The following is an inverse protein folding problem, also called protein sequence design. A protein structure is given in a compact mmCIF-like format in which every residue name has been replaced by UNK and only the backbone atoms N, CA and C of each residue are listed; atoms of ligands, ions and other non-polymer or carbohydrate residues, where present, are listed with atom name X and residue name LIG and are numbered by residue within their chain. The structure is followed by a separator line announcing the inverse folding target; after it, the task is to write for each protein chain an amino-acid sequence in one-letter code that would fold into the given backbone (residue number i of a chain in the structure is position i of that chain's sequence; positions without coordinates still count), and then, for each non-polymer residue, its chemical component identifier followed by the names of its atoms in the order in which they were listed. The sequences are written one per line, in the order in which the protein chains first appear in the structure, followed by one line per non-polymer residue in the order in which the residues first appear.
data_IF_291613575215
#
_entry.id   IF_291613575215
#
_cell.length_a   1.000
_cell.length_b   1.000
_cell.length_c   1.000
_cell.angle_alpha   90.00
_cell.angle_beta   90.00
_cell.angle_gamma   90.00
#
_symmetry.space_group_name_H-M   'P 1'
#
loop_
_entity.id
_entity.type
_entity.pdbx_description
1 polymer ?
#
# COMPACT_ATOMS: atom_id res chain seq x y z
N UNK A 1 -16.58 29.21 8.63
CA UNK A 1 -17.02 28.99 7.41
C UNK A 1 -16.21 29.63 6.10
N UNK A 2 -15.59 28.18 5.80
CA UNK A 2 -15.01 28.71 3.73
C UNK A 2 -16.15 28.86 3.47
N UNK A 3 -16.71 30.26 2.47
CA UNK A 3 -17.83 29.82 1.57
C UNK A 3 -17.77 28.85 0.65
N UNK A 4 -18.57 28.41 0.30
CA UNK A 4 -18.51 27.71 -1.11
C UNK A 4 -18.36 28.95 -1.97
N UNK A 5 -17.61 28.50 -3.24
CA UNK A 5 -17.82 29.28 -4.39
C UNK A 5 -17.07 28.06 -5.59
N UNK A 6 -16.95 28.28 -6.66
CA UNK A 6 -16.74 27.41 -8.35
C UNK A 6 -15.33 27.53 -8.01
N UNK A 7 -14.32 27.94 -6.85
CA UNK A 7 -13.23 27.01 -7.08
C UNK A 7 -12.89 25.78 -6.08
N UNK A 8 -14.41 26.01 -5.24
CA UNK A 8 -14.60 24.83 -4.30
C UNK A 8 -14.39 23.13 -5.11
N UNK A 9 -15.30 23.06 -6.43
CA UNK A 9 -15.16 21.81 -6.94
C UNK A 9 -14.87 21.90 -8.14
N UNK A 10 -13.73 20.88 -8.76
CA UNK A 10 -13.26 20.85 -9.94
C UNK A 10 -13.26 19.28 -10.76
N UNK A 11 -13.68 19.96 -11.59
CA UNK A 11 -14.25 18.37 -12.43
C UNK A 11 -13.20 18.37 -13.16
N UNK A 12 -13.37 16.80 -14.21
CA UNK A 12 -11.87 16.34 -14.86
C UNK A 12 -10.50 16.52 -13.94
N UNK A 13 -10.63 15.67 -12.90
CA UNK A 13 -9.86 15.66 -11.64
C UNK A 13 -9.56 14.33 -11.04
N UNK A 14 -8.07 13.98 -11.30
CA UNK A 14 -7.78 12.64 -10.97
C UNK A 14 -6.68 12.36 -10.38
N UNK A 15 -6.84 11.30 -9.23
CA UNK A 15 -5.35 11.09 -8.62
C UNK A 15 -4.29 10.77 -9.78
N UNK A 16 -2.80 11.19 -9.12
CA UNK A 16 -1.73 10.49 -10.34
C UNK A 16 -0.82 10.33 -9.32
N UNK A 17 0.09 8.88 -9.93
CA UNK A 17 1.11 8.20 -9.15
C UNK A 17 1.97 8.12 -10.27
N UNK A 18 3.58 8.80 -9.43
CA UNK A 18 4.72 8.51 -10.48
C UNK A 18 4.93 7.26 -10.59
N UNK A 19 4.89 6.80 -11.59
CA UNK A 19 5.22 5.39 -12.53
C UNK A 19 5.57 5.13 -13.85
N UNK A 20 6.81 4.90 -14.21
CA UNK A 20 6.80 4.50 -15.59
C UNK A 20 7.74 3.57 -16.15
N UNK A 21 7.51 2.66 -17.45
CA UNK A 21 7.99 1.25 -17.59
C UNK A 21 9.37 1.80 -18.43
N UNK A 22 10.39 1.06 -17.79
CA UNK A 22 11.85 1.25 -18.28
C UNK A 22 11.99 -0.78 -18.15
N UNK A 23 13.33 -1.03 -19.42
CA UNK A 23 13.85 -2.18 -19.25
C UNK A 23 15.16 -2.17 -18.20
N UNK A 24 15.02 -3.31 -17.40
CA UNK A 24 16.37 -3.69 -17.09
C UNK A 24 17.95 -3.86 -17.72
N UNK A 25 18.95 -3.18 -17.81
CA UNK A 25 20.93 -3.79 -18.39
C UNK A 25 20.33 -5.34 -18.70
N UNK A 26 20.88 -5.67 -19.24
CA UNK A 26 20.37 -7.15 -19.62
C UNK A 26 21.89 -7.90 -18.65
N UNK A 27 21.22 -8.93 -17.83
CA UNK A 27 22.11 -9.93 -16.90
C UNK A 27 22.36 -10.40 -17.47
N UNK A 28 23.81 -10.69 -17.06
CA UNK A 28 25.05 -12.10 -17.55
C UNK A 28 24.42 -13.16 -16.74
N UNK A 29 23.84 -13.98 -16.71
CA UNK A 29 23.86 -15.14 -15.72
C UNK A 29 25.03 -15.88 -15.66
N UNK A 30 26.19 -16.66 -15.13
CA UNK A 30 26.90 -17.08 -15.05
C UNK A 30 27.41 -18.55 -13.93
N UNK A 31 25.90 -18.27 -13.15
CA UNK A 31 26.27 -19.09 -11.68
C UNK A 31 27.33 -18.88 -10.73
N UNK A 32 27.96 -17.94 -11.39
CA UNK A 32 29.11 -17.66 -10.06
C UNK A 32 28.72 -16.87 -8.92
N UNK A 33 28.21 -15.81 -8.90
CA UNK A 33 27.44 -15.28 -7.94
C UNK A 33 25.74 -15.69 -7.96
N UNK A 34 25.12 -16.13 -6.40
CA UNK A 34 23.88 -15.92 -5.96
C UNK A 34 22.96 -15.20 -6.74
N UNK A 35 23.64 -13.86 -6.34
CA UNK A 35 23.04 -12.78 -6.60
C UNK A 35 23.61 -11.68 -8.02
N UNK A 36 22.38 -11.01 -8.63
CA UNK A 36 22.93 -10.62 -9.63
C UNK A 36 22.30 -8.84 -9.77
N UNK A 37 22.78 -7.71 -10.02
CA UNK A 37 22.67 -6.39 -9.91
C UNK A 37 21.48 -6.45 -10.83
N UNK A 38 19.99 -5.57 -10.18
CA UNK A 38 19.13 -5.61 -11.09
C UNK A 38 18.89 -4.09 -11.43
N UNK A 39 19.84 -3.84 -12.84
CA UNK A 39 19.59 -1.85 -12.85
C UNK A 39 19.09 -1.84 -14.09
N UNK A 40 17.83 -0.70 -14.38
CA UNK A 40 17.34 -0.04 -15.04
C UNK A 40 17.83 0.19 -16.25
N UNK A 41 17.99 0.37 -17.22
CA UNK A 41 18.70 0.97 -18.54
C UNK A 41 17.80 2.05 -18.97
N UNK A 42 18.52 3.30 -17.68
CA UNK A 42 18.32 4.10 -17.52
C UNK A 42 19.40 5.74 -17.49
N UNK A 43 19.61 6.95 -17.86
CA UNK A 43 20.72 7.41 -18.10
C UNK A 43 20.50 8.58 -16.71
N UNK A 44 20.08 8.26 -15.98
CA UNK A 44 19.80 8.94 -14.54
C UNK A 44 19.20 8.27 -13.48
N UNK A 45 20.50 6.65 -13.00
CA UNK A 45 20.33 6.15 -12.00
C UNK A 45 20.00 6.29 -11.20
N UNK A 46 20.32 7.36 -10.24
CA UNK A 46 20.28 8.15 -9.17
C UNK A 46 19.12 8.84 -8.82
N UNK A 47 18.25 8.95 -9.89
CA UNK A 47 16.80 9.79 -9.80
C UNK A 47 16.11 8.32 -10.05
N UNK A 48 16.00 7.01 -10.15
CA UNK A 48 15.24 6.47 -10.98
C UNK A 48 15.62 5.49 -9.71
N UNK A 49 14.06 4.78 -8.89
CA UNK A 49 13.85 3.51 -8.36
C UNK A 49 13.21 2.56 -8.86
N UNK A 50 13.09 1.21 -8.27
CA UNK A 50 12.34 0.15 -9.06
C UNK A 50 11.33 0.00 -8.03
N UNK A 51 10.42 0.30 -8.59
CA UNK A 51 8.76 0.07 -8.36
C UNK A 51 8.21 -1.43 -8.21
N UNK A 52 8.23 -2.05 -9.60
CA UNK A 52 8.48 -3.30 -9.32
C UNK A 52 9.11 -3.99 -10.74
N UNK A 53 9.03 -5.50 -10.83
CA UNK A 53 9.63 -6.28 -11.68
C UNK A 53 8.39 -6.91 -12.06
N UNK A 54 7.99 -6.49 -13.34
CA UNK A 54 6.64 -6.68 -14.07
C UNK A 54 6.97 -8.08 -15.20
N UNK A 55 8.21 -8.29 -15.84
CA UNK A 55 8.48 -9.54 -16.38
C UNK A 55 9.99 -9.99 -16.27
N UNK A 56 10.18 -11.14 -15.95
CA UNK A 56 11.80 -11.57 -16.28
C UNK A 56 11.80 -12.73 -17.29
N UNK A 57 12.88 -12.60 -18.47
CA UNK A 57 12.80 -13.50 -19.75
C UNK A 57 14.05 -13.58 -19.86
N UNK A 58 14.66 -15.15 -19.97
CA UNK A 58 15.40 -15.64 -20.33
C UNK A 58 15.87 -16.00 -21.40
N UNK A 59 16.77 -15.38 -22.61
CA UNK A 59 17.46 -15.81 -23.65
C UNK A 59 18.65 -15.96 -23.89
N UNK A 60 18.13 -17.29 -24.52
CA UNK A 60 19.65 -18.50 -25.35
C UNK A 60 18.81 -18.93 -26.64
N UNK A 61 20.66 -18.66 -26.90
CA UNK A 61 20.49 -18.60 -28.50
C UNK A 61 20.95 -20.05 -28.89
N UNK A 62 19.69 -21.16 -29.37
CA UNK A 62 20.37 -22.30 -29.52
C UNK A 62 19.96 -23.17 -31.29
N UNK A 63 20.77 -23.69 -32.29
CA UNK A 63 20.45 -23.84 -33.40
C UNK A 63 20.18 -22.58 -34.32
N UNK A 64 20.85 -21.42 -34.23
CA UNK A 64 20.26 -20.30 -35.01
C UNK A 64 18.28 -19.82 -34.39
N UNK A 65 18.18 -20.33 -33.75
CA UNK A 65 16.73 -19.99 -32.55
C UNK A 65 17.30 -19.39 -31.61
N UNK A 66 16.49 -18.12 -31.18
CA UNK A 66 16.13 -17.31 -29.93
C UNK A 66 14.73 -18.56 -28.91
N UNK A 67 15.38 -18.73 -28.11
CA UNK A 67 14.40 -19.82 -27.21
C UNK A 67 14.18 -18.39 -26.29
N UNK A 68 13.21 -18.08 -25.48
CA UNK A 68 12.59 -17.14 -24.68
C UNK A 68 12.10 -17.92 -23.97
N UNK A 69 12.23 -18.02 -22.03
CA UNK A 69 11.86 -18.85 -21.35
C UNK A 69 11.14 -17.82 -20.31
N UNK A 70 9.73 -17.92 -19.85
CA UNK A 70 9.43 -17.18 -18.77
C UNK A 70 9.98 -17.41 -17.26
N UNK A 71 10.36 -16.64 -16.03
CA UNK A 71 10.68 -16.50 -15.01
C UNK A 71 9.66 -16.21 -14.25
N UNK A 72 9.09 -16.21 -13.04
CA UNK A 72 8.07 -16.32 -11.96
C UNK A 72 8.46 -15.91 -11.00
N UNK A 73 8.23 -14.54 -10.36
CA UNK A 73 8.29 -14.89 -8.38
C UNK A 73 8.27 -15.57 -7.82
N UNK A 74 9.30 -15.87 -7.06
CA UNK A 74 9.44 -17.30 -5.97
C UNK A 74 8.15 -17.19 -4.84
N UNK A 75 7.68 -15.95 -4.73
CA UNK A 75 6.53 -16.01 -3.89
C UNK A 75 5.14 -16.24 -4.70
N UNK A 76 5.29 -16.54 -5.88
CA UNK A 76 3.84 -16.84 -7.16
C UNK A 76 3.69 -18.37 -6.87
N UNK A 77 4.27 -19.14 -5.97
CA UNK A 77 4.25 -20.21 -5.92
C UNK A 77 2.99 -20.92 -6.01
N UNK A 78 2.15 -20.77 -6.53
CA UNK A 78 0.51 -21.61 -6.99
C UNK A 78 0.78 -22.79 -7.05
N UNK A 79 0.67 -23.55 -5.41
CA UNK A 79 0.51 -24.70 -5.60
C UNK A 79 0.00 -25.66 -6.24
N UNK A 80 -1.35 -25.05 -6.98
CA UNK A 80 -2.12 -25.83 -7.32
C UNK A 80 -2.15 -25.77 -9.31
N UNK A 81 -0.57 -25.17 -9.76
CA UNK A 81 -0.80 -25.42 -11.43
C UNK A 81 0.20 -26.32 -11.72
N UNK A 82 -0.35 -27.23 -12.72
CA UNK A 82 0.30 -28.22 -12.95
C UNK A 82 1.18 -28.07 -14.37
N UNK A 83 1.69 -26.64 -14.40
CA UNK A 83 2.43 -26.57 -15.87
C UNK A 83 3.35 -25.61 -14.59
N UNK A 84 4.26 -25.74 -13.85
CA UNK A 84 5.07 -25.50 -13.39
C UNK A 84 6.17 -25.72 -13.59
N UNK A 85 7.15 -25.11 -15.04
CA UNK A 85 8.19 -25.33 -15.38
C UNK A 85 9.61 -25.14 -14.24
N UNK A 86 9.16 -24.78 -13.24
CA UNK A 86 10.37 -25.04 -12.14
C UNK A 86 11.25 -23.61 -12.15
N UNK A 87 10.78 -22.39 -12.74
CA UNK A 87 12.03 -21.34 -12.96
C UNK A 87 11.49 -20.25 -12.14
N UNK A 88 11.90 -19.51 -11.36
CA UNK A 88 11.82 -18.51 -10.44
C UNK A 88 12.73 -17.33 -9.92
N UNK A 89 12.85 -16.59 -9.31
CA UNK A 89 13.29 -15.37 -9.05
C UNK A 89 12.93 -14.63 -7.75
N UNK A 90 13.64 -14.67 -7.23
CA UNK A 90 13.77 -13.22 -5.81
C UNK A 90 15.07 -12.47 -6.05
N UNK A 91 13.96 -10.79 -5.81
CA UNK A 91 14.40 -9.97 -5.66
C UNK A 91 14.70 -9.53 -4.20
N UNK A 92 16.12 -8.95 -3.76
CA UNK A 92 16.67 -8.19 -2.68
C UNK A 92 16.76 -7.07 -2.82
N UNK A 93 16.66 -5.60 -1.79
CA UNK A 93 16.94 -5.07 -1.88
C UNK A 93 18.31 -4.58 -1.04
N UNK A 94 19.57 -3.69 -1.08
CA UNK A 94 20.45 -4.18 -0.03
C UNK A 94 20.56 -2.31 0.16
N UNK A 95 20.05 -1.88 0.98
CA UNK A 95 20.53 -0.54 1.51
C UNK A 95 21.67 -0.20 1.39
N UNK A 96 22.39 -0.46 2.14
CA UNK A 96 23.93 -0.82 2.52
C UNK A 96 24.73 -0.01 0.96
N UNK A 97 24.16 -0.77 -0.03
CA UNK A 97 24.72 -0.71 -1.21
C UNK A 97 24.15 0.75 -1.97
N UNK A 98 22.67 0.17 -2.05
CA UNK A 98 21.92 2.03 -1.99
C UNK A 98 22.21 3.71 -1.21
N UNK A 99 23.22 3.42 -0.11
CA UNK A 99 24.30 4.20 0.32
C UNK A 99 25.39 4.56 -0.49
N UNK A 100 25.91 3.86 -0.50
CA UNK A 100 27.17 3.83 -1.31
C UNK A 100 27.15 3.70 -2.53
N UNK A 101 26.18 3.43 -3.44
CA UNK A 101 25.96 3.84 -4.84
C UNK A 101 24.43 3.24 -5.67
N UNK A 102 24.26 4.58 -5.69
CA UNK A 102 22.37 5.12 -5.95
C UNK A 102 22.11 4.65 -7.02
N UNK A 103 20.99 3.82 -7.40
CA UNK A 103 20.31 3.01 -8.40
C UNK A 103 20.80 1.50 -8.89
N UNK A 104 21.28 1.02 -7.98
CA UNK A 104 22.06 -0.37 -8.04
C UNK A 104 21.62 -1.16 -6.61
N UNK A 105 20.76 -0.64 -6.07
CA UNK A 105 19.93 -1.17 -4.69
C UNK A 105 18.92 -2.17 -4.94
N UNK A 106 18.83 -2.84 -5.43
CA UNK A 106 18.35 -4.40 -6.15
C UNK A 106 18.99 -4.63 -6.54
N UNK A 107 18.83 -6.13 -6.18
CA UNK A 107 19.92 -7.72 -7.06
C UNK A 107 18.33 -8.71 -6.97
N UNK A 108 18.84 -9.52 -7.90
CA UNK A 108 17.55 -10.60 -8.64
C UNK A 108 18.74 -12.18 -8.37
N UNK A 109 17.96 -12.92 -8.15
CA UNK A 109 18.71 -14.92 -7.82
C UNK A 109 17.58 -15.33 -8.91
N UNK A 110 17.82 -15.95 -9.20
CA UNK A 110 17.07 -17.02 -10.09
C UNK A 110 17.05 -18.73 -9.84
N UNK A 111 16.23 -19.09 -9.40
CA UNK A 111 16.07 -20.46 -9.01
C UNK A 111 15.43 -20.86 -10.11
N UNK A 112 16.10 -22.36 -10.45
CA UNK A 112 15.61 -23.35 -11.05
C UNK A 112 15.21 -25.06 -10.32
N UNK A 113 14.41 -25.45 -10.34
CA UNK A 113 13.95 -26.75 -9.71
C UNK A 113 14.28 -27.93 -10.70
N UNK A 114 14.46 -28.03 -11.93
CA UNK A 114 14.91 -29.25 -12.92
C UNK A 114 16.26 -28.57 -13.86
N UNK A 115 17.75 -28.46 -12.59
CA UNK A 115 18.74 -28.06 -13.78
C UNK A 115 19.17 -29.02 -14.84
N UNK A 116 18.75 -28.61 -15.72
CA UNK A 116 19.62 -28.99 -17.21
C UNK A 116 20.70 -28.27 -17.01
N UNK A 117 22.02 -29.42 -17.12
CA UNK A 117 23.47 -28.70 -16.92
C UNK A 117 23.57 -27.67 -18.10
N UNK A 118 23.05 -26.11 -18.09
CA UNK A 118 23.55 -25.37 -19.16
C UNK A 118 24.96 -24.98 -18.70
N UNK A 119 26.11 -25.86 -19.67
CA UNK A 119 26.77 -25.39 -19.84
C UNK A 119 26.63 -23.62 -20.95
N UNK A 120 27.30 -22.75 -20.56
CA UNK A 120 27.38 -21.17 -20.78
C UNK A 120 26.53 -19.63 -20.08
N UNK A 121 26.93 -18.82 -20.06
CA UNK A 121 26.17 -17.68 -19.31
C UNK A 121 24.51 -17.28 -20.77
N UNK A 122 24.01 -17.08 -19.49
CA UNK A 122 22.80 -17.04 -19.97
C UNK A 122 22.28 -15.44 -20.05
N UNK A 123 21.88 -14.55 -20.97
CA UNK A 123 21.22 -13.62 -20.77
C UNK A 123 19.87 -13.43 -20.58
N UNK A 124 19.56 -13.01 -19.32
CA UNK A 124 18.24 -12.19 -18.45
C UNK A 124 17.89 -10.94 -18.66
N UNK A 125 16.86 -10.78 -19.26
CA UNK A 125 16.22 -9.84 -19.42
C UNK A 125 14.77 -9.16 -18.04
N UNK A 126 14.76 -7.84 -17.74
CA UNK A 126 13.49 -8.26 -17.31
C UNK A 126 12.41 -6.69 -17.35
N UNK A 127 11.50 -6.44 -17.78
CA UNK A 127 10.79 -5.52 -17.75
C UNK A 127 10.32 -4.72 -16.06
N UNK A 128 11.05 -3.68 -16.10
CA UNK A 128 10.43 -2.87 -14.92
C UNK A 128 9.58 -1.55 -14.94
N UNK A 129 8.41 -1.70 -13.49
CA UNK A 129 8.18 -0.09 -13.27
C UNK A 129 8.56 0.41 -12.57
N UNK A 130 8.97 1.67 -13.03
CA UNK A 130 10.33 2.64 -11.71
C UNK A 130 9.40 3.70 -11.38
N UNK A 131 9.91 4.77 -10.50
CA UNK A 131 9.45 5.77 -10.14
C UNK A 131 10.48 6.80 -9.75
N UNK A 132 10.20 8.19 -10.27
CA UNK A 132 11.86 8.98 -9.70
C UNK A 132 11.67 9.76 -8.82
N UNK A 133 11.76 8.56 -7.48
CA UNK A 133 12.34 8.75 -6.09
C UNK A 133 11.62 10.03 -5.00
N UNK A 134 12.42 10.33 -4.79
CA UNK A 134 11.77 12.31 -4.50
C UNK A 134 11.86 13.23 -4.86
N UNK A 135 11.93 13.13 -6.59
CA UNK A 135 11.96 13.69 -7.06
C UNK A 135 10.33 14.71 -7.41
N UNK A 136 9.18 13.81 -7.42
CA UNK A 136 8.28 14.61 -7.44
C UNK A 136 7.51 15.13 -6.22
N UNK A 137 8.08 15.54 -4.88
CA UNK A 137 8.48 16.35 -4.11
C UNK A 137 8.48 17.47 -3.91
N UNK A 138 9.33 17.52 -5.10
CA UNK A 138 10.27 18.85 -5.57
C UNK A 138 9.78 19.68 -6.80
N UNK A 139 8.74 19.48 -7.57
CA UNK A 139 8.03 19.47 -8.79
C UNK A 139 7.15 21.00 -8.45
N UNK A 140 7.49 22.00 -8.95
CA UNK A 140 6.99 22.91 -8.63
C UNK A 140 5.57 22.99 -9.18
N UNK A 141 4.67 23.01 -8.64
CA UNK A 141 3.27 23.21 -8.83
C UNK A 141 2.06 24.22 -9.29
N UNK A 142 1.08 24.62 -9.87
CA UNK A 142 0.48 25.98 -9.84
C UNK A 142 0.72 26.86 -10.48
N UNK A 143 1.81 26.11 -12.13
CA UNK A 143 1.77 26.89 -12.98
C UNK A 143 0.98 27.69 -13.87
N UNK A 144 1.05 28.98 -14.49
CA UNK A 144 0.15 29.02 -15.57
C UNK A 144 -0.11 28.57 -16.62
N UNK A 145 0.58 27.72 -17.04
CA UNK A 145 1.00 26.63 -18.12
C UNK A 145 0.94 24.93 -18.33
N UNK A 146 0.38 25.29 -16.75
CA UNK A 146 0.56 23.48 -16.92
C UNK A 146 1.73 23.30 -15.78
N UNK A 147 1.78 22.28 -15.35
CA UNK A 147 2.46 21.42 -14.37
C UNK A 147 3.37 20.36 -15.12
N UNK A 148 2.39 19.70 -15.46
CA UNK A 148 2.83 18.55 -16.48
C UNK A 148 2.82 18.94 -17.81
N UNK A 149 3.59 17.97 -18.52
CA UNK A 149 3.51 17.52 -19.96
C UNK A 149 2.78 16.27 -20.52
N UNK A 150 2.16 15.94 -21.39
CA UNK A 150 1.80 14.73 -22.33
C UNK A 150 2.39 14.75 -23.14
N UNK A 151 3.01 13.22 -23.30
CA UNK A 151 3.67 12.65 -24.69
C UNK A 151 2.52 11.90 -25.63
N UNK A 152 2.05 12.69 -26.36
CA UNK A 152 1.29 11.78 -27.69
C UNK A 152 -0.37 12.13 -27.43
N UNK A 153 -0.54 13.11 -26.73
CA UNK A 153 -2.31 13.32 -26.39
C UNK A 153 -1.81 14.86 -27.07
N UNK A 154 -2.89 15.15 -28.07
CA UNK A 154 -3.45 16.35 -28.38
C UNK A 154 -4.78 16.24 -28.28
N UNK A 155 -5.46 17.28 -28.05
CA UNK A 155 -6.71 17.99 -27.15
C UNK A 155 -6.93 18.24 -26.08
N UNK A 156 -5.47 18.68 -24.52
CA UNK A 156 -5.67 19.09 -23.77
C UNK A 156 -4.68 20.74 -23.63
N UNK A 157 -5.84 21.83 -23.56
CA UNK A 157 -5.19 22.70 -23.15
C UNK A 157 -3.71 23.28 -21.96
N UNK A 158 -3.99 22.63 -20.83
CA UNK A 158 -2.89 22.36 -19.97
C UNK A 158 -3.05 21.11 -18.95
N UNK A 159 -2.32 20.20 -18.04
CA UNK A 159 -2.39 19.64 -16.73
C UNK A 159 -2.20 20.48 -15.82
N UNK A 160 -2.23 20.52 -14.76
CA UNK A 160 -2.27 21.09 -13.57
C UNK A 160 -2.71 20.16 -12.36
N UNK A 161 -1.24 20.38 -11.45
CA UNK A 161 -1.27 19.99 -9.96
C UNK A 161 -2.24 20.58 -9.26
N UNK A 162 -3.41 20.01 -8.45
CA UNK A 162 -4.05 21.14 -7.60
C UNK A 162 -3.46 20.83 -6.60
N UNK A 163 -2.89 19.74 -6.02
CA UNK A 163 -1.75 20.49 -4.50
C UNK A 163 -0.25 19.80 -5.34
N UNK A 164 0.22 19.80 -4.33
CA UNK A 164 1.91 19.79 -4.30
C UNK A 164 2.16 17.70 -4.15
N UNK A 165 2.99 17.40 -4.95
CA UNK A 165 3.07 15.96 -4.96
C UNK A 165 3.81 15.30 -3.59
N UNK A 166 2.59 14.00 -3.59
CA UNK A 166 3.09 14.04 -1.71
C UNK A 166 5.03 13.40 -1.79
N UNK A 167 5.56 13.15 -0.41
CA UNK A 167 6.58 12.49 -0.10
C UNK A 167 6.60 11.17 -0.57
N UNK A 168 8.01 10.69 -1.04
CA UNK A 168 7.79 9.27 -1.35
C UNK A 168 8.02 8.61 0.18
N UNK A 169 6.47 7.50 0.18
CA UNK A 169 6.55 6.90 1.60
C UNK A 169 7.39 5.54 1.38
N UNK A 170 8.30 5.45 2.22
CA UNK A 170 9.05 4.13 1.75
C UNK A 170 9.47 3.48 3.73
N UNK A 171 8.68 1.86 4.33
CA UNK A 171 9.07 1.65 4.85
C UNK A 171 11.02 1.62 5.20
N UNK A 172 11.29 1.93 6.62
CA UNK A 172 12.57 1.50 6.98
C UNK A 172 12.91 -0.06 6.81
N UNK A 173 13.86 -0.50 6.67
CA UNK A 173 14.08 -1.95 6.40
C UNK A 173 15.31 -1.80 7.61
N UNK A 174 14.89 -1.96 9.19
CA UNK A 174 15.31 -1.90 10.23
C UNK A 174 15.40 -3.35 10.44
N UNK A 175 14.36 -4.16 9.87
CA UNK A 175 13.74 -5.46 10.74
C UNK A 175 12.07 -5.26 11.71
N UNK A 176 12.28 -4.82 12.27
CA UNK A 176 10.76 -3.98 13.25
C UNK A 176 9.60 -3.66 12.25
N UNK A 177 10.41 -3.80 11.12
CA UNK A 177 8.38 -3.34 9.90
C UNK A 177 7.89 -4.47 10.19
N UNK A 178 9.03 -5.85 9.73
CA UNK A 178 8.52 -6.86 9.42
C UNK A 178 7.72 -7.45 10.55
N UNK A 179 8.24 -7.11 11.74
CA UNK A 179 7.36 -7.14 13.21
C UNK A 179 6.17 -6.31 13.18
N UNK A 180 6.37 -5.45 12.80
CA UNK A 180 5.14 -4.64 12.75
C UNK A 180 3.64 -5.04 11.97
N UNK A 181 4.31 -5.49 10.61
CA UNK A 181 3.49 -6.36 9.30
C UNK A 181 2.75 -7.44 10.30
N UNK A 182 3.68 -8.20 11.09
CA UNK A 182 3.31 -9.73 11.56
C UNK A 182 2.38 -9.54 12.62
N UNK A 183 2.49 -8.10 13.49
CA UNK A 183 1.55 -7.95 14.67
C UNK A 183 0.07 -7.34 13.87
N UNK A 184 0.43 -6.77 12.83
CA UNK A 184 -0.76 -6.13 11.99
C UNK A 184 -1.67 -7.62 11.77
N UNK A 185 -1.10 -8.64 11.16
CA UNK A 185 -1.93 -10.05 10.53
C UNK A 185 -1.90 -11.20 11.49
N UNK A 186 -1.63 -10.69 12.34
CA UNK A 186 -1.64 -11.62 13.90
C UNK A 186 -3.43 -11.82 13.95
N UNK A 187 -3.93 -12.38 13.67
CA UNK A 187 -5.64 -12.90 14.18
C UNK A 187 -6.20 -12.24 15.06
N UNK A 188 -5.63 -11.31 16.24
CA UNK A 188 -6.34 -10.76 17.35
C UNK A 188 -6.25 -9.23 17.60
N UNK A 189 -5.13 -9.05 17.16
CA UNK A 189 -4.60 -7.57 17.31
C UNK A 189 -5.78 -6.68 17.40
N UNK A 190 -6.35 -6.52 16.28
CA UNK A 190 -7.30 -5.68 16.08
C UNK A 190 -8.80 -5.79 17.10
N UNK A 191 -8.89 -6.95 17.53
CA UNK A 191 -9.70 -7.44 18.84
C UNK A 191 -9.93 -6.48 20.07
N UNK A 192 -7.95 -6.49 20.51
CA UNK A 192 -7.88 -6.03 21.28
C UNK A 192 -7.30 -4.58 21.45
N UNK A 193 -7.34 -4.12 20.31
CA UNK A 193 -7.23 -2.73 20.15
C UNK A 193 -8.21 -2.15 20.16
N UNK A 194 -9.44 -2.92 19.72
CA UNK A 194 -10.72 -2.10 19.97
C UNK A 194 -11.24 -2.47 22.01
N UNK A 195 -10.30 -2.45 22.52
CA UNK A 195 -10.57 -2.78 23.92
C UNK A 195 -9.47 -1.79 24.70
N UNK A 196 -8.53 -1.39 24.12
CA UNK A 196 -7.12 -0.60 24.75
C UNK A 196 -7.00 0.52 23.76
N UNK A 197 -6.69 2.03 24.00
CA UNK A 197 -6.67 3.08 23.62
C UNK A 197 -5.35 3.09 22.97
N UNK A 198 -4.49 2.49 23.88
CA UNK A 198 -2.94 2.26 23.77
C UNK A 198 -2.67 1.64 22.39
N UNK A 199 -2.82 0.33 22.60
CA UNK A 199 -3.22 -0.76 21.35
C UNK A 199 -3.83 -0.25 20.44
N UNK A 200 -4.92 0.71 20.57
CA UNK A 200 -5.65 1.44 19.52
C UNK A 200 -4.95 2.18 18.63
N UNK A 201 -4.19 3.28 19.38
CA UNK A 201 -2.89 4.07 19.24
C UNK A 201 -1.87 3.27 18.28
N UNK A 202 -1.21 2.59 18.94
CA UNK A 202 0.00 1.38 18.42
C UNK A 202 -0.86 0.69 16.90
N UNK A 203 -1.73 0.54 16.94
CA UNK A 203 -1.99 -0.03 15.73
C UNK A 203 -2.46 0.95 14.26
N UNK A 204 -3.21 2.17 14.47
CA UNK A 204 -3.02 3.19 13.99
C UNK A 204 -1.73 3.95 14.02
N UNK A 205 -0.82 3.73 14.38
CA UNK A 205 0.67 4.20 14.00
C UNK A 205 1.27 3.47 13.04
N UNK A 206 1.23 2.14 13.19
CA UNK A 206 1.47 1.12 11.88
C UNK A 206 1.66 1.47 10.64
N UNK A 207 0.00 2.34 10.73
CA UNK A 207 -0.11 2.60 9.60
C UNK A 207 0.53 4.11 8.81
N UNK A 208 0.83 4.72 9.68
CA UNK A 208 1.31 5.96 9.34
C UNK A 208 2.96 5.80 8.98
N UNK A 209 3.03 5.42 8.03
CA UNK A 209 4.25 5.46 7.19
C UNK A 209 5.25 6.72 7.06
N UNK A 210 4.40 7.69 6.92
CA UNK A 210 4.97 9.36 6.83
C UNK A 210 5.20 9.97 8.38
N UNK A 211 4.54 9.14 9.10
CA UNK A 211 4.95 9.71 10.46
C UNK A 211 4.69 11.17 10.53
N UNK A 212 3.78 11.76 10.47
CA UNK A 212 3.51 13.42 9.93
C UNK A 212 2.84 13.96 11.27
N UNK A 213 3.24 15.01 11.36
CA UNK A 213 2.89 15.71 12.87
C UNK A 213 1.33 15.52 12.99
N UNK A 214 0.59 15.81 11.84
CA UNK A 214 -0.50 15.75 12.08
C UNK A 214 -1.37 14.38 12.01
N UNK A 215 -0.74 13.58 11.93
CA UNK A 215 -1.13 11.96 12.04
C UNK A 215 -1.26 11.69 13.57
N UNK A 216 -0.06 11.72 13.97
CA UNK A 216 0.78 11.67 15.63
C UNK A 216 -0.08 12.37 16.23
N UNK A 217 -0.48 13.71 16.28
CA UNK A 217 -2.25 14.46 16.78
C UNK A 217 -3.60 13.84 16.63
N UNK A 218 -3.42 12.95 15.83
CA UNK A 218 -4.79 12.34 15.35
C UNK A 218 -4.99 10.99 16.25
N UNK A 219 -3.92 10.45 16.24
CA UNK A 219 -3.48 9.19 17.06
C UNK A 219 -3.79 9.67 18.64
N UNK A 220 -2.87 10.46 19.05
CA UNK A 220 -2.53 10.98 20.48
C UNK A 220 -3.85 11.45 20.85
N UNK A 221 -5.09 11.98 19.89
CA UNK A 221 -6.11 12.27 20.20
C UNK A 221 -7.24 11.40 20.84
N UNK A 222 -6.82 10.28 20.43
CA UNK A 222 -7.72 8.81 21.09
C UNK A 222 -7.43 9.04 22.49
N UNK A 223 -8.52 9.14 23.46
CA UNK A 223 -8.50 9.00 24.70
C UNK A 223 -8.84 8.07 25.40
N UNK A 224 -9.89 7.14 25.03
CA UNK A 224 -10.03 5.45 25.27
C UNK A 224 -10.63 5.13 24.61
N UNK A 225 -11.15 3.67 24.55
CA UNK A 225 -11.71 2.99 23.59
C UNK A 225 -12.53 2.23 24.65
N UNK A 226 -13.91 2.03 24.87
CA UNK A 226 -15.14 1.18 25.43
C UNK A 226 -15.61 -0.03 24.60
N UNK A 227 -15.71 -0.89 24.79
CA UNK A 227 -16.04 -1.78 24.14
C UNK A 227 -17.46 -2.90 24.67
N UNK A 228 -18.71 -2.68 23.91
CA UNK A 228 -19.51 -3.45 24.66
C UNK A 228 -20.47 -4.56 23.78
N UNK A 229 -21.20 -5.38 24.45
CA UNK A 229 -21.76 -6.43 23.22
C UNK A 229 -23.28 -6.32 23.46
N UNK A 230 -24.08 -5.99 22.50
CA UNK A 230 -25.25 -5.69 22.76
C UNK A 230 -26.13 -6.67 21.11
N UNK A 231 -27.13 -6.99 21.68
CA UNK A 231 -28.35 -7.63 20.50
C UNK A 231 -29.24 -6.68 20.33
N UNK A 232 -28.97 -6.75 18.41
CA UNK A 232 -30.00 -5.82 17.95
C UNK A 232 -30.75 -6.91 16.97
N UNK A 233 -31.96 -6.50 17.27
CA UNK A 233 -33.11 -7.10 16.29
C UNK A 233 -32.90 -6.61 14.93
N UNK A 234 -33.21 -7.78 13.89
CA UNK A 234 -32.43 -7.63 12.16
C UNK A 234 -33.81 -7.97 11.85
N UNK A 235 -33.87 -7.31 10.76
CA UNK A 235 -35.59 -8.14 9.87
C UNK A 235 -34.21 -8.71 9.05
N UNK A 236 -34.24 -9.87 8.94
CA UNK A 236 -33.95 -10.78 8.07
C UNK A 236 -35.43 -11.81 7.19
N UNK A 237 -34.92 -12.05 6.15
CA UNK A 237 -36.24 -12.81 5.67
C UNK A 237 -36.11 -14.30 5.93
N UNK A 238 -37.08 -15.67 6.26
CA UNK A 238 -38.05 -15.58 6.68
C UNK A 238 -38.68 -14.63 7.65
N UNK A 239 -37.84 -14.51 9.03
CA UNK A 239 -38.03 -13.86 10.42
C UNK A 239 -37.22 -13.38 11.11
N UNK A 240 -37.56 -12.61 11.80
CA UNK A 240 -36.52 -11.07 12.81
C UNK A 240 -36.05 -11.48 13.66
N UNK A 241 -35.10 -12.33 13.25
CA UNK A 241 -33.82 -12.66 14.25
C UNK A 241 -32.82 -11.68 15.09
N UNK A 242 -32.82 -11.90 16.01
CA UNK A 242 -31.72 -11.50 16.87
C UNK A 242 -30.19 -11.41 16.58
N UNK A 243 -29.38 -10.41 16.45
CA UNK A 243 -27.71 -10.58 16.81
C UNK A 243 -26.84 -10.18 17.35
N UNK A 244 -26.30 -10.70 18.28
CA UNK A 244 -25.32 -10.09 19.05
C UNK A 244 -24.17 -8.99 18.24
N UNK A 245 -23.97 -7.86 18.59
CA UNK A 245 -22.56 -7.42 17.77
C UNK A 245 -21.90 -6.54 18.70
N UNK A 246 -20.79 -6.25 18.13
CA UNK A 246 -19.20 -5.95 19.16
C UNK A 246 -19.92 -3.83 19.00
N UNK A 247 -19.74 -3.33 19.94
CA UNK A 247 -20.46 -1.77 19.69
C UNK A 247 -19.14 -1.14 20.93
N UNK A 248 -17.95 -0.68 19.76
CA UNK A 248 -17.16 0.27 20.00
C UNK A 248 -17.33 1.86 20.23
N UNK A 249 -17.05 2.23 21.23
CA UNK A 249 -17.00 4.08 21.53
C UNK A 249 -15.49 4.29 21.75
N UNK A 250 -15.34 4.93 20.92
CA UNK A 250 -13.81 5.47 20.71
C UNK A 250 -14.00 7.59 21.30
N UNK A 251 -13.62 7.47 22.81
CA UNK A 251 -13.33 9.10 23.52
C UNK A 251 -12.37 9.80 22.40
N UNK A 252 -12.54 10.43 22.11
CA UNK A 252 -11.81 11.72 21.58
C UNK A 252 -11.23 13.05 22.59
N UNK A 253 -10.62 13.53 22.01
CA UNK A 253 -9.92 14.98 22.33
C UNK A 253 -10.45 15.97 21.17
N UNK A 254 -11.00 16.48 20.70
CA UNK A 254 -12.15 17.27 19.46
C UNK A 254 -10.87 18.49 19.04
N UNK A 255 -10.06 18.64 20.04
CA UNK A 255 -8.92 19.59 19.80
C UNK A 255 -8.08 19.19 18.66
N UNK A 256 -7.78 17.97 18.52
CA UNK A 256 -6.11 17.09 17.78
C UNK A 256 -7.04 17.33 16.54
N UNK A 257 -8.16 16.95 16.43
CA UNK A 257 -8.92 16.74 15.19
C UNK A 257 -9.32 17.77 14.33
N UNK A 258 -8.63 19.31 14.72
CA UNK A 258 -8.23 20.10 14.06
C UNK A 258 -8.53 19.96 12.25
N UNK A 259 -9.47 20.49 11.34
CA UNK A 259 -9.07 20.26 9.79
C UNK A 259 -9.37 18.61 9.25
N UNK A 260 -9.64 17.80 10.62
CA UNK A 260 -10.03 16.00 9.62
C UNK A 260 -11.39 16.32 10.20
N UNK A 261 -12.21 15.60 9.18
CA UNK A 261 -13.73 15.03 9.54
C UNK A 261 -13.56 14.18 10.33
N UNK A 262 -14.43 14.13 11.67
CA UNK A 262 -14.64 13.14 12.81
C UNK A 262 -15.13 12.04 11.98
N UNK A 263 -16.51 12.39 10.95
CA UNK A 263 -17.63 11.61 10.73
C UNK A 263 -16.43 10.53 9.45
N UNK A 264 -15.80 11.28 8.90
CA UNK A 264 -14.48 10.11 7.66
C UNK A 264 -13.78 9.05 8.49
N UNK A 265 -13.04 9.61 9.46
CA UNK A 265 -12.73 9.16 10.47
C UNK A 265 -13.26 7.86 11.16
N UNK A 266 -14.37 8.06 11.54
CA UNK A 266 -15.72 7.16 12.64
C UNK A 266 -16.07 5.92 11.06
N UNK A 267 -15.95 6.64 10.24
CA UNK A 267 -16.55 5.52 9.02
C UNK A 267 -14.86 4.77 8.33
N UNK A 268 -13.98 5.24 8.51
CA UNK A 268 -12.70 4.61 7.74
C UNK A 268 -12.50 3.48 9.01
N UNK A 269 -12.88 3.45 10.62
CA UNK A 269 -12.57 2.79 11.84
C UNK A 269 -13.74 1.61 11.59
N UNK A 270 -15.12 2.11 11.19
CA UNK A 270 -16.35 0.91 11.13
C UNK A 270 -16.00 0.55 9.94
N UNK A 271 -15.33 0.75 8.72
CA UNK A 271 -14.76 -0.31 7.37
C UNK A 271 -14.12 -1.59 8.35
N UNK A 272 -12.91 -1.15 9.03
CA UNK A 272 -11.59 -1.89 9.08
C UNK A 272 -12.14 -2.91 10.40
N UNK A 273 -12.61 -2.15 11.43
CA UNK A 273 -13.36 -3.01 12.36
C UNK A 273 -14.25 -4.40 11.77
N UNK A 274 -15.06 -3.86 11.12
CA UNK A 274 -16.19 -4.68 9.77
C UNK A 274 -15.84 -6.20 9.23
N UNK A 275 -14.49 -5.82 8.49
CA UNK A 275 -13.66 -7.08 8.77
C UNK A 275 -13.47 -7.86 9.78
N UNK A 276 -13.44 -7.52 10.62
CA UNK A 276 -13.33 -8.55 12.07
C UNK A 276 -14.77 -9.01 12.63
N UNK A 277 -15.22 -8.88 12.24
CA UNK A 277 -16.69 -9.05 12.86
C UNK A 277 -16.37 -10.56 12.40
N UNK A 278 -17.33 -11.24 13.87
CA UNK A 278 -16.96 -12.62 13.28
C UNK A 278 -18.64 -12.87 12.55
N UNK A 279 -18.49 -14.31 11.93
CA UNK A 279 -19.46 -14.68 11.23
C UNK A 279 -20.87 -14.72 11.90
N UNK A 280 -21.89 -14.11 10.80
CA UNK A 280 -23.20 -13.51 11.97
C UNK A 280 -22.99 -12.41 13.22
N UNK A 281 -21.86 -11.83 13.20
CA UNK A 281 -22.37 -10.65 13.75
C UNK A 281 -22.12 -9.51 13.14
N UNK A 282 -22.31 -8.15 14.06
CA UNK A 282 -22.11 -7.20 13.20
C UNK A 282 -21.23 -6.44 14.53
N UNK A 283 -20.47 -5.01 13.64
CA UNK A 283 -19.49 -3.96 14.68
C UNK A 283 -19.96 -2.96 14.36
N UNK A 284 -20.39 -1.86 15.38
CA UNK A 284 -20.84 -0.84 15.25
C UNK A 284 -19.73 0.15 16.29
N UNK A 285 -19.10 1.17 15.43
CA UNK A 285 -18.64 2.55 15.76
C UNK A 285 -19.27 3.90 16.17
N UNK A 286 -18.93 4.01 17.67
CA UNK A 286 -18.75 5.28 17.86
C UNK A 286 -18.27 6.33 18.07
N UNK A 287 -18.14 7.71 17.66
CA UNK A 287 -16.97 8.53 18.65
C UNK A 287 -17.92 9.45 19.22
N UNK A 288 -17.18 9.59 20.85
CA UNK A 288 -17.79 10.98 21.83
C UNK A 288 -16.93 11.73 22.19
N UNK A 289 -16.95 12.62 22.38
CA UNK A 289 -16.08 13.57 23.24
C UNK A 289 -15.06 13.31 24.49
N UNK A 290 -14.47 13.21 24.47
CA UNK A 290 -13.82 12.96 26.18
C UNK A 290 -14.22 13.25 27.46
N UNK A 291 -14.23 14.65 27.20
CA UNK A 291 -14.71 15.91 27.85
C UNK A 291 -16.34 16.14 28.49
N UNK A 292 -16.72 16.28 27.19
CA UNK A 292 -18.07 16.49 27.25
C UNK A 292 -19.12 15.04 27.50
N UNK A 293 -18.70 13.94 27.14
CA UNK A 293 -18.97 12.57 27.18
C UNK A 293 -20.37 12.32 25.78
N UNK A 294 -20.78 13.72 25.09
CA UNK A 294 -21.36 13.83 23.93
C UNK A 294 -21.10 12.72 22.60
N UNK A 295 -21.79 12.10 22.71
CA UNK A 295 -21.35 11.63 21.22
C UNK A 295 -21.41 12.48 19.60
N UNK A 296 -20.66 12.54 19.42
CA UNK A 296 -20.16 13.07 18.04
C UNK A 296 -20.98 12.61 17.07
N UNK A 297 -20.60 11.53 17.07
CA UNK A 297 -21.14 10.91 15.74
C UNK A 297 -21.09 9.11 16.23
N UNK A 298 -22.03 8.41 15.65
CA UNK A 298 -22.61 7.00 15.37
C UNK A 298 -22.57 6.29 14.13
N UNK A 299 -21.75 5.48 13.75
CA UNK A 299 -21.79 4.67 12.20
C UNK A 299 -23.26 3.61 11.87
N UNK A 300 -23.28 3.83 11.14
CA UNK A 300 -24.54 2.21 10.99
C UNK A 300 -23.58 0.97 10.95
N UNK A 301 -24.23 -0.19 11.62
CA UNK A 301 -23.98 -1.47 11.88
C UNK A 301 -23.21 -2.25 10.66
N UNK A 302 -22.27 -3.03 11.02
CA UNK A 302 -21.95 -3.37 9.32
C UNK A 302 -20.88 -4.77 9.70
N UNK A 303 -21.50 -6.00 8.89
CA UNK A 303 -21.02 -7.09 9.28
C UNK A 303 -20.16 -7.67 7.65
N UNK A 304 -18.36 -7.63 7.90
CA UNK A 304 -17.83 -7.67 7.02
C UNK A 304 -18.09 -6.49 5.52
N UNK A 305 -18.10 -6.39 4.66
CA UNK A 305 -17.95 -5.15 3.65
C UNK A 305 -19.83 -4.56 3.53
N UNK A 306 -20.73 -5.63 4.07
CA UNK A 306 -22.23 -5.28 4.18
C UNK A 306 -22.42 -4.57 4.75
N UNK A 307 -23.23 -3.52 5.01
CA UNK A 307 -23.98 -2.89 6.25
C UNK A 307 -24.90 -3.94 6.71
N UNK A 308 -25.39 -4.10 7.96
CA UNK A 308 -26.29 -5.37 8.49
C UNK A 308 -27.80 -4.76 7.62
N UNK A 309 -28.13 -3.60 7.60
CA UNK A 309 -29.32 -3.10 6.40
C UNK A 309 -29.39 -2.64 4.95
#
# INVERSE_FOLDING_TARGET
MQQLSASSIKLFCTPVVNLFKAAAKPIQVTHRSIYYDLVPDTRALFQHEIYEVNKVIESKQSDNRLIQREYHPFYALNHYEQQDDGRYYHIKRDKDMAEFKQGFEYQIMFVEKNREDLAGAVSMSASLLCTNRDLPAQVVFGQSRGDLFSEGMSGFSSLSLLKQPTRTARFDYTGEERWRLISLISLNFLSLAAQDAELMKEYLSLYDITQSASNKLLVEGIVSVETSIEARRIQRLPQPGFVRGTLINIQINQKNFAGVSIRQFAHLLAHVFGYHASLNSFVEVSISDAITKEEIYRCQPRSGLSPLI
#
